data_IF_741065617494
#
_entry.id   IF_741065617494
#
_cell.length_a   1.000
_cell.length_b   1.000
_cell.length_c   1.000
_cell.angle_alpha   90.00
_cell.angle_beta   90.00
_cell.angle_gamma   90.00
#
_symmetry.space_group_name_H-M   'P 1'
#
loop_
_entity.id
_entity.type
_entity.pdbx_description
1 polymer ?
#
# COMPACT_ATOMS: atom_id res chain seq x y z
N UNK A 1 -4.55 -6.56 23.32
CA UNK A 1 -5.44 -5.99 22.05
C UNK A 1 -6.50 -4.70 22.17
N UNK A 2 -7.70 -5.18 23.19
CA UNK A 2 -8.39 -4.05 23.72
C UNK A 2 -8.03 -3.04 24.31
N UNK A 3 -6.46 -2.55 25.46
CA UNK A 3 -5.85 -1.81 25.78
C UNK A 3 -4.96 -0.66 24.40
N UNK A 4 -5.23 -0.89 23.24
CA UNK A 4 -4.69 -0.06 22.44
C UNK A 4 -5.90 -0.12 21.84
N UNK A 5 -7.24 0.11 22.16
CA UNK A 5 -8.04 0.76 21.12
C UNK A 5 -8.27 2.15 21.08
N UNK A 6 -8.81 2.87 20.39
CA UNK A 6 -9.11 4.10 20.33
C UNK A 6 -10.18 4.67 21.17
N UNK A 7 -11.17 4.18 21.53
CA UNK A 7 -12.09 4.10 22.54
C UNK A 7 -11.77 4.36 24.02
N UNK A 8 -11.84 5.29 24.95
CA UNK A 8 -10.71 5.82 26.03
C UNK A 8 -11.71 5.04 27.21
N UNK A 9 -13.09 4.60 27.38
CA UNK A 9 -13.42 4.02 27.81
C UNK A 9 -13.53 2.50 28.04
N UNK A 10 -12.97 1.62 26.78
CA UNK A 10 -13.12 0.39 26.56
C UNK A 10 -11.56 -0.13 26.99
N UNK A 11 -10.77 1.04 26.77
CA UNK A 11 -9.38 1.20 27.04
C UNK A 11 -8.39 0.88 28.40
N UNK A 12 -9.72 1.66 28.76
CA UNK A 12 -9.76 2.04 30.57
C UNK A 12 -9.79 0.90 31.31
N UNK A 13 -11.13 0.43 30.66
CA UNK A 13 -11.57 -0.97 31.33
C UNK A 13 -10.78 -2.26 30.98
N UNK A 14 -10.15 -2.37 29.90
CA UNK A 14 -8.99 -3.26 29.65
C UNK A 14 -7.76 -3.16 30.32
N UNK A 15 -7.15 -2.16 30.68
CA UNK A 15 -5.73 -1.55 31.03
C UNK A 15 -6.53 -2.09 32.78
N UNK A 16 -7.49 -1.84 33.48
CA UNK A 16 -7.91 -1.84 34.85
C UNK A 16 -8.53 -3.64 34.84
N UNK A 17 -8.71 -4.56 33.89
CA UNK A 17 -8.78 -5.61 33.95
C UNK A 17 -7.39 -6.53 33.73
N UNK A 18 -6.42 -6.03 33.08
CA UNK A 18 -5.56 -6.25 33.17
C UNK A 18 -4.10 -5.69 34.21
N UNK A 19 -4.57 -4.80 35.20
CA UNK A 19 -3.94 -4.70 36.65
C UNK A 19 -4.64 -5.71 37.36
N UNK A 20 -5.54 -6.28 37.53
CA UNK A 20 -5.87 -6.53 38.75
C UNK A 20 -5.79 -8.62 38.54
N UNK A 21 -4.85 -8.55 37.57
CA UNK A 21 -4.05 -9.90 37.14
C UNK A 21 -2.42 -9.77 37.95
N UNK A 22 -1.85 -10.44 38.56
CA UNK A 22 -0.91 -10.84 38.76
C UNK A 22 0.25 -10.31 38.19
N UNK A 23 1.63 -9.80 38.31
CA UNK A 23 2.35 -9.36 37.36
C UNK A 23 3.58 -10.66 36.77
N UNK A 24 3.32 -11.42 37.97
CA UNK A 24 4.16 -13.06 38.07
C UNK A 24 3.38 -13.72 37.10
N UNK A 25 2.41 -13.33 36.44
CA UNK A 25 1.73 -14.64 35.29
C UNK A 25 2.33 -14.17 34.21
N UNK A 26 3.01 -15.32 33.44
CA UNK A 26 4.14 -14.42 32.21
C UNK A 26 3.26 -13.45 31.00
N UNK A 27 2.14 -14.02 30.69
CA UNK A 27 1.06 -13.75 29.67
C UNK A 27 0.59 -12.24 30.15
N UNK A 28 0.64 -11.93 31.20
CA UNK A 28 -0.01 -10.44 31.95
C UNK A 28 1.54 -9.47 31.80
N UNK A 29 2.67 -10.37 32.26
CA UNK A 29 4.04 -9.60 31.89
C UNK A 29 4.38 -9.13 30.80
N UNK A 30 4.09 -10.01 29.94
CA UNK A 30 4.23 -9.78 27.97
C UNK A 30 3.32 -8.49 28.17
N UNK A 31 2.11 -8.74 28.23
CA UNK A 31 1.55 -7.75 28.16
C UNK A 31 1.79 -6.08 28.32
N UNK A 32 2.04 -6.45 29.54
CA UNK A 32 2.68 -4.98 30.34
C UNK A 32 3.85 -4.97 29.46
N UNK A 33 4.93 -5.89 29.27
CA UNK A 33 5.96 -5.18 28.55
C UNK A 33 5.44 -4.45 26.91
N UNK A 34 4.58 -5.34 26.28
CA UNK A 34 4.16 -4.95 24.87
C UNK A 34 3.34 -3.54 25.08
N UNK A 35 2.89 -3.09 26.02
CA UNK A 35 2.05 -1.73 26.18
C UNK A 35 3.23 -0.74 26.64
N UNK A 36 4.26 -1.03 27.44
CA UNK A 36 5.35 -0.42 27.78
C UNK A 36 6.15 -0.01 26.98
N UNK A 37 6.62 -0.85 25.87
CA UNK A 37 7.52 -0.28 24.49
C UNK A 37 6.75 -0.18 23.34
N UNK A 38 5.59 -0.26 23.32
CA UNK A 38 4.68 0.28 22.08
C UNK A 38 3.03 0.99 22.20
N UNK A 39 2.84 1.05 23.14
CA UNK A 39 1.57 2.31 23.26
C UNK A 39 1.85 3.27 22.59
N UNK A 40 0.54 3.93 22.00
CA UNK A 40 0.75 5.41 21.28
C UNK A 40 0.80 6.79 22.17
N UNK A 41 0.31 6.42 23.54
CA UNK A 41 -0.01 6.83 24.72
C UNK A 41 0.73 7.36 25.81
N UNK A 42 1.56 7.91 26.01
CA UNK A 42 2.72 8.30 26.78
C UNK A 42 2.19 7.91 28.28
N UNK A 43 1.35 7.75 28.30
CA UNK A 43 0.86 7.76 30.30
C UNK A 43 0.82 6.45 30.30
N UNK A 44 -0.03 5.47 29.14
CA UNK A 44 0.10 4.29 29.29
C UNK A 44 0.79 3.17 28.98
N UNK A 45 2.05 3.83 28.28
CA UNK A 45 3.48 3.32 28.08
C UNK A 45 4.28 3.52 29.28
N UNK A 46 4.02 4.17 30.35
CA UNK A 46 4.71 5.04 31.74
C UNK A 46 3.76 3.94 32.71
N UNK A 47 2.44 3.67 32.56
CA UNK A 47 2.03 3.02 33.24
C UNK A 47 2.53 1.51 33.24
N UNK A 48 2.56 1.35 31.99
CA UNK A 48 2.84 -0.28 31.78
C UNK A 48 4.17 -0.48 32.46
N UNK A 49 5.31 0.67 32.11
CA UNK A 49 6.68 0.53 32.60
C UNK A 49 6.70 0.46 34.38
N UNK A 50 6.16 1.35 35.18
CA UNK A 50 5.69 1.27 35.99
C UNK A 50 5.17 -0.02 36.95
N UNK A 51 4.22 -0.32 36.11
CA UNK A 51 3.81 -1.98 36.52
C UNK A 51 4.90 -3.14 36.28
N UNK A 52 5.80 -2.86 35.42
CA UNK A 52 6.62 -4.06 35.17
C UNK A 52 7.73 -3.87 36.38
N UNK A 53 7.94 -2.48 36.44
CA UNK A 53 9.13 -1.92 37.62
C UNK A 53 8.99 -2.39 39.22
N UNK A 54 7.46 -2.65 39.22
CA UNK A 54 7.09 -3.50 40.68
C UNK A 54 7.44 -4.48 40.42
N UNK A 55 7.49 -5.34 39.62
CA UNK A 55 7.37 -6.39 39.46
C UNK A 55 8.80 -7.63 39.11
N UNK A 56 9.80 -6.30 38.78
CA UNK A 56 11.10 -6.41 38.80
C UNK A 56 12.36 -7.81 39.65
N UNK A 57 11.39 -8.42 40.77
CA UNK A 57 12.11 -9.03 41.49
C UNK A 57 12.10 -10.61 41.44
N UNK A 58 11.14 -10.91 40.36
CA UNK A 58 10.81 -12.30 40.25
C UNK A 58 10.52 -12.77 38.81
N UNK A 59 10.99 -11.76 37.56
CA UNK A 59 10.82 -12.58 36.43
C UNK A 59 11.87 -13.41 35.87
N UNK A 60 12.14 -14.59 35.39
CA UNK A 60 13.11 -15.31 34.72
C UNK A 60 12.91 -14.63 33.15
N UNK A 61 13.94 -14.90 32.15
CA UNK A 61 13.58 -14.32 30.86
C UNK A 61 12.35 -14.51 30.33
N UNK A 62 11.37 -14.01 29.74
CA UNK A 62 10.56 -14.65 28.90
C UNK A 62 11.32 -15.12 27.49
N UNK A 63 10.87 -16.79 27.35
CA UNK A 63 11.42 -17.34 26.00
C UNK A 63 11.29 -16.46 25.05
N UNK A 64 11.86 -15.80 24.68
CA UNK A 64 12.10 -15.21 23.00
C UNK A 64 12.21 -16.03 22.30
N UNK A 65 12.15 -17.03 22.52
CA UNK A 65 12.38 -18.57 21.62
C UNK A 65 11.32 -18.82 20.81
N UNK A 66 10.14 -17.95 20.89
CA UNK A 66 9.18 -18.76 20.01
C UNK A 66 9.38 -18.51 18.67
N UNK A 67 9.51 -19.68 17.77
CA UNK A 67 10.04 -20.35 16.43
C UNK A 67 9.37 -18.98 15.60
N UNK A 68 10.42 -18.32 14.69
CA UNK A 68 9.53 -17.96 13.71
C UNK A 68 8.86 -18.48 12.95
N UNK A 69 7.34 -18.38 12.29
CA UNK A 69 6.40 -18.35 12.00
C UNK A 69 6.89 -18.67 10.39
N UNK A 70 6.62 -19.84 10.13
CA UNK A 70 6.81 -20.54 8.87
C UNK A 70 5.78 -20.16 7.70
N UNK A 71 6.37 -19.04 6.69
CA UNK A 71 5.14 -18.51 6.13
C UNK A 71 4.86 -19.84 5.17
N UNK A 72 3.51 -20.06 4.76
CA UNK A 72 3.34 -21.79 4.23
C UNK A 72 2.48 -21.23 2.83
N UNK A 73 1.76 -19.53 2.39
CA UNK A 73 1.30 -19.20 1.22
C UNK A 73 1.62 -17.70 1.40
N UNK A 74 2.02 -16.94 0.50
CA UNK A 74 1.50 -15.57 0.30
C UNK A 74 1.07 -14.92 -0.80
N UNK A 75 0.29 -14.00 -0.65
CA UNK A 75 -0.62 -13.19 -2.11
C UNK A 75 -0.18 -11.77 -2.35
N UNK A 76 0.40 -11.22 -3.70
CA UNK A 76 0.28 -9.81 -3.90
C UNK A 76 -0.38 -9.59 -4.62
N UNK A 77 -0.99 -8.53 -4.62
CA UNK A 77 -1.83 -7.41 -5.44
C UNK A 77 -1.38 -6.51 -6.40
N UNK A 78 -1.23 -6.49 -7.69
CA UNK A 78 -1.41 -5.31 -8.51
C UNK A 78 -1.56 -3.96 -7.56
N UNK A 79 -1.44 -2.09 -8.22
CA UNK A 79 -1.52 -2.00 -7.36
C UNK A 79 -2.93 -0.59 -8.36
N UNK A 80 -4.03 -0.18 -7.55
CA UNK A 80 -4.56 0.43 -8.33
C UNK A 80 -4.19 1.82 -8.31
N UNK A 81 -4.86 2.89 -9.14
CA UNK A 81 -4.62 4.04 -9.52
C UNK A 81 -4.36 5.32 -8.40
N UNK A 82 -4.65 4.53 -6.99
CA UNK A 82 -3.97 5.06 -6.01
C UNK A 82 -2.77 5.14 -4.99
N UNK A 83 -2.27 4.00 -5.38
CA UNK A 83 -1.12 3.35 -5.17
C UNK A 83 -1.81 2.43 -3.70
N UNK A 84 -2.66 1.66 -3.82
CA UNK A 84 -2.89 0.59 -2.77
C UNK A 84 -2.74 -0.91 -3.29
N UNK A 85 -2.52 -1.79 -2.54
CA UNK A 85 -2.57 -2.77 -3.27
C UNK A 85 -2.30 -3.70 -1.66
N UNK A 86 -2.73 -5.01 -1.59
CA UNK A 86 -3.05 -5.95 -0.69
C UNK A 86 -1.43 -6.94 -0.78
N UNK A 87 -1.29 -7.14 0.22
CA UNK A 87 -0.18 -8.46 0.98
C UNK A 87 -0.84 -9.21 1.64
N UNK A 88 -1.01 -10.70 1.35
CA UNK A 88 -1.59 -11.13 2.45
C UNK A 88 -0.34 -12.92 2.46
N UNK A 89 -0.61 -12.41 3.66
CA UNK A 89 0.37 -13.90 4.16
C UNK A 89 -0.08 -15.09 5.11
N UNK A 90 -0.23 -16.10 4.82
CA UNK A 90 -0.57 -17.20 5.97
C UNK A 90 0.29 -17.82 6.02
N UNK A 91 0.44 -18.24 7.76
CA UNK A 91 1.68 -18.74 8.42
C UNK A 91 1.42 -19.77 9.37
N UNK A 92 2.27 -20.55 9.97
CA UNK A 92 2.32 -21.57 10.89
C UNK A 92 3.41 -21.75 12.03
N UNK A 93 2.66 -21.80 12.78
CA UNK A 93 4.05 -21.70 14.29
C UNK A 93 2.99 -22.48 15.19
N UNK A 94 4.45 -23.69 15.56
CA UNK A 94 3.95 -24.71 16.56
C UNK A 94 2.49 -25.02 16.27
N UNK A 95 1.93 -25.41 15.43
CA UNK A 95 0.25 -25.69 14.92
C UNK A 95 -0.24 -25.02 15.24
N UNK A 96 -0.49 -23.63 15.19
CA UNK A 96 -0.71 -22.16 15.11
C UNK A 96 -0.94 -21.93 13.38
N UNK A 97 -2.12 -21.56 13.27
CA UNK A 97 -2.15 -20.79 11.95
C UNK A 97 -2.68 -19.69 11.81
N UNK A 98 -2.16 -18.79 11.21
CA UNK A 98 -2.51 -17.56 11.57
C UNK A 98 -3.04 -16.91 9.69
N UNK A 99 -3.33 -16.12 9.30
CA UNK A 99 -3.85 -15.26 7.99
C UNK A 99 -3.75 -13.87 8.30
N UNK A 100 -2.80 -13.11 7.15
CA UNK A 100 -3.21 -11.90 7.60
C UNK A 100 -3.23 -10.71 6.10
N UNK A 101 -4.31 -10.44 5.92
CA UNK A 101 -3.78 -9.14 4.66
C UNK A 101 -3.65 -8.13 5.26
N UNK A 102 -2.47 -7.50 4.90
CA UNK A 102 -1.88 -6.07 4.65
C UNK A 102 -2.57 -4.89 3.92
N UNK A 103 -3.17 -3.73 4.07
CA UNK A 103 -3.59 -3.05 2.58
C UNK A 103 -2.02 -2.07 2.81
N UNK A 104 -1.40 -1.65 1.85
CA UNK A 104 -0.03 -1.35 1.63
C UNK A 104 -0.29 0.02 0.69
N UNK A 105 -0.27 1.01 1.18
CA UNK A 105 -0.41 1.96 0.54
C UNK A 105 1.26 3.10 -0.06
N UNK A 106 1.41 2.95 -1.49
CA UNK A 106 2.88 3.58 -1.49
C UNK A 106 3.25 4.73 -0.89
N UNK A 107 2.38 6.03 -0.63
CA UNK A 107 2.91 6.76 0.01
C UNK A 107 2.77 6.66 1.88
N UNK A 108 1.60 5.82 2.17
CA UNK A 108 1.38 5.87 3.67
C UNK A 108 1.45 4.56 4.59
N UNK A 109 2.41 3.87 3.80
CA UNK A 109 2.67 2.74 4.07
C UNK A 109 1.95 1.43 4.41
N UNK A 110 1.23 1.12 5.91
CA UNK A 110 0.73 -0.13 6.12
C UNK A 110 -0.62 0.88 6.80
N UNK A 111 -1.69 1.52 6.17
CA UNK A 111 -3.11 1.86 6.72
C UNK A 111 -4.17 0.72 7.79
N UNK A 112 -4.09 -0.35 6.98
CA UNK A 112 -4.79 -1.40 7.50
C UNK A 112 -4.36 -2.78 7.62
N UNK A 113 -4.95 -3.40 8.58
CA UNK A 113 -4.60 -4.94 8.29
C UNK A 113 -5.66 -5.57 8.95
N UNK A 114 -6.14 -7.22 8.30
CA UNK A 114 -7.05 -7.61 8.93
C UNK A 114 -6.60 -8.98 8.91
N UNK A 115 -6.81 -10.01 9.70
CA UNK A 115 -6.52 -11.59 9.83
C UNK A 115 -6.82 -12.01 10.62
N UNK A 116 -7.12 -13.65 10.75
CA UNK A 116 -7.77 -14.73 11.43
C UNK A 116 -6.81 -15.42 11.69
N UNK A 117 -7.14 -16.08 12.87
CA UNK A 117 -6.40 -17.20 13.99
C UNK A 117 -7.34 -18.84 13.84
N UNK A 118 -6.35 -19.79 13.59
CA UNK A 118 -7.10 -20.44 13.93
C UNK A 118 -7.64 -21.37 12.92
N UNK A 119 -7.78 -20.76 11.65
CA UNK A 119 -8.10 -21.01 10.33
C UNK A 119 -8.04 -22.23 9.60
N UNK A 120 -9.16 -22.56 9.22
CA UNK A 120 -9.02 -24.94 9.16
C UNK A 120 -8.60 -24.82 8.02
N UNK A 121 -8.75 -23.32 7.36
CA UNK A 121 -8.03 -23.01 5.61
C UNK A 121 -7.83 -21.62 5.23
N UNK A 122 -6.66 -21.59 5.26
CA UNK A 122 -5.87 -20.26 4.31
C UNK A 122 -6.81 -19.79 3.03
N UNK A 123 -7.04 -20.76 2.58
CA UNK A 123 -7.17 -20.77 0.98
C UNK A 123 -8.60 -20.02 0.94
N UNK A 124 -9.66 -20.10 1.71
CA UNK A 124 -11.20 -19.43 1.83
C UNK A 124 -10.63 -17.82 1.55
N UNK A 125 -9.44 -17.43 2.59
CA UNK A 125 -9.31 -16.16 2.92
C UNK A 125 -8.52 -15.38 1.79
N UNK A 126 -7.29 -16.50 1.30
CA UNK A 126 -6.92 -15.97 0.11
C UNK A 126 -7.36 -15.71 -1.11
N UNK A 127 -8.28 -16.70 -1.33
CA UNK A 127 -8.87 -16.70 -2.51
C UNK A 127 -10.39 -15.30 -2.83
N UNK A 128 -10.58 -14.92 -1.55
CA UNK A 128 -11.15 -13.53 -1.69
C UNK A 128 -10.46 -12.38 -2.16
N UNK A 129 -9.56 -12.07 -1.68
CA UNK A 129 -8.35 -11.47 -2.71
C UNK A 129 -8.28 -11.91 -3.98
N UNK A 130 -7.89 -13.21 -4.40
CA UNK A 130 -7.53 -13.22 -5.88
C UNK A 130 -8.70 -13.83 -6.73
N UNK A 131 -9.99 -13.01 -6.13
CA UNK A 131 -10.93 -13.22 -7.00
C UNK A 131 -11.43 -11.76 -7.25
N UNK A 132 -10.96 -10.53 -6.99
CA UNK A 132 -10.72 -9.49 -7.41
C UNK A 132 -10.64 -9.38 -8.73
N UNK A 133 -11.71 -8.99 -9.72
CA UNK A 133 -11.39 -8.72 -10.88
C UNK A 133 -10.46 -7.80 -11.42
N UNK A 134 -10.21 -6.62 -10.54
CA UNK A 134 -9.83 -5.52 -10.97
C UNK A 134 -8.38 -5.55 -10.52
N UNK A 135 -7.66 -6.65 -10.10
CA UNK A 135 -6.11 -6.95 -9.81
C UNK A 135 -5.42 -8.15 -10.62
N UNK A 136 -4.72 -7.81 -10.86
CA UNK A 136 -3.69 -9.04 -10.77
C UNK A 136 -3.34 -9.54 -9.74
N UNK A 137 -2.69 -11.04 -9.90
CA UNK A 137 -2.16 -11.47 -8.66
C UNK A 137 -0.91 -12.73 -8.29
N UNK A 138 0.21 -12.36 -7.82
CA UNK A 138 1.14 -13.20 -7.61
C UNK A 138 1.20 -13.84 -6.18
N UNK A 139 1.58 -15.44 -6.63
CA UNK A 139 0.98 -16.17 -5.33
C UNK A 139 2.33 -16.63 -5.17
N UNK A 140 2.56 -17.13 -3.88
CA UNK A 140 3.38 -17.96 -3.17
C UNK A 140 5.18 -17.60 -3.80
N UNK A 141 4.72 -16.03 -4.07
CA UNK A 141 6.21 -15.76 -3.97
C UNK A 141 6.78 -14.72 -2.55
N UNK A 142 7.29 -15.71 -1.49
CA UNK A 142 7.45 -15.42 -0.25
C UNK A 142 8.28 -14.16 -0.05
N UNK A 143 9.39 -13.92 -1.05
CA UNK A 143 10.40 -12.84 -0.38
C UNK A 143 9.64 -11.61 -1.07
N UNK A 144 9.04 -11.63 -2.24
CA UNK A 144 8.67 -10.25 -2.95
C UNK A 144 7.60 -9.84 -2.12
N UNK A 145 6.23 -10.27 -1.04
CA UNK A 145 5.28 -10.29 -0.32
C UNK A 145 6.47 -9.58 0.96
N UNK A 146 7.25 -10.36 1.37
CA UNK A 146 7.81 -9.40 2.63
C UNK A 146 8.94 -8.33 2.38
N UNK A 147 9.54 -8.43 1.15
CA UNK A 147 9.96 -6.89 0.65
C UNK A 147 9.60 -6.35 0.48
N UNK A 148 8.36 -6.51 -0.24
CA UNK A 148 6.98 -5.17 -0.63
C UNK A 148 6.36 -4.32 1.23
N UNK A 149 6.25 -5.90 2.33
CA UNK A 149 5.62 -5.63 3.06
C UNK A 149 6.81 -4.74 4.02
N UNK A 150 7.85 -5.06 3.45
CA UNK A 150 8.90 -4.34 4.67
C UNK A 150 9.54 -2.96 4.08
N UNK A 151 8.90 -2.80 2.90
CA UNK A 151 9.26 -1.66 1.99
C UNK A 151 7.99 -0.62 2.86
N UNK A 152 6.89 -1.08 2.25
CA UNK A 152 5.64 -0.82 2.82
C UNK A 152 5.75 0.03 4.80
N UNK A 153 6.23 -0.59 5.69
CA UNK A 153 6.71 -0.39 6.85
C UNK A 153 7.59 0.78 7.39
N UNK A 154 8.37 0.34 6.40
CA UNK A 154 9.30 2.10 6.25
C UNK A 154 8.72 3.25 6.18
N UNK A 155 7.80 3.35 5.12
CA UNK A 155 6.47 4.31 4.90
C UNK A 155 5.41 4.97 6.45
N UNK A 156 5.51 3.74 7.17
CA UNK A 156 4.55 3.81 8.16
C UNK A 156 4.95 5.34 9.24
N UNK A 157 6.31 5.13 8.95
CA UNK A 157 7.22 6.29 10.49
C UNK A 157 7.20 5.33 11.89
N UNK A 158 6.79 6.80 12.76
CA UNK A 158 6.91 6.00 13.83
C UNK A 158 5.71 5.41 14.58
N UNK A 159 4.35 5.34 13.66
CA UNK A 159 2.92 5.33 14.07
C UNK A 159 2.24 3.33 13.87
N UNK A 160 3.32 2.97 14.13
CA UNK A 160 2.59 1.33 13.64
C UNK A 160 1.80 1.07 14.36
N UNK A 161 0.47 0.70 13.91
CA UNK A 161 -0.20 0.30 14.63
C UNK A 161 -0.62 -0.54 15.80
N UNK A 162 -0.84 -0.84 16.65
CA UNK A 162 -0.28 -2.14 17.59
C UNK A 162 -1.62 -3.30 16.93
N UNK A 163 -2.10 -3.03 16.24
CA UNK A 163 -2.82 -4.11 14.96
C UNK A 163 -2.07 -4.71 14.24
N UNK A 164 -1.54 -3.87 13.57
CA UNK A 164 -0.02 -4.14 12.55
C UNK A 164 1.05 -4.81 13.21
N UNK A 165 1.56 -4.38 14.32
CA UNK A 165 2.40 -5.11 15.19
C UNK A 165 2.30 -7.01 15.69
N UNK A 166 1.08 -6.50 16.25
CA UNK A 166 0.21 -8.02 16.68
C UNK A 166 0.39 -8.95 15.24
N UNK A 167 -0.05 -8.28 13.95
CA UNK A 167 -0.32 -9.25 13.12
C UNK A 167 1.32 -9.76 12.45
N UNK A 168 2.43 -8.73 12.47
CA UNK A 168 3.50 -9.20 11.92
C UNK A 168 4.05 -10.21 12.51
N UNK A 169 4.04 -9.66 14.13
CA UNK A 169 4.59 -10.92 14.89
C UNK A 169 3.65 -12.49 14.55
N UNK A 170 2.58 -12.41 14.51
CA UNK A 170 1.76 -13.61 14.29
C UNK A 170 2.21 -14.00 12.63
N UNK A 171 2.65 -13.24 11.80
CA UNK A 171 2.68 -14.10 10.41
C UNK A 171 4.04 -14.13 10.10
N UNK A 172 5.25 -13.23 10.53
CA UNK A 172 6.38 -12.79 9.95
C UNK A 172 6.88 -13.05 11.20
N UNK A 173 6.85 -12.59 12.16
CA UNK A 173 7.67 -12.53 13.70
C UNK A 173 8.09 -11.76 14.20
N UNK A 174 8.69 -11.84 15.19
CA UNK A 174 9.15 -10.77 16.06
C UNK A 174 10.38 -9.88 15.25
N UNK A 175 11.20 -10.73 14.66
CA UNK A 175 12.54 -9.97 14.50
C UNK A 175 12.44 -9.13 13.12
N UNK A 176 10.85 -9.35 12.23
CA UNK A 176 10.91 -8.45 11.33
C UNK A 176 10.59 -7.10 11.56
N UNK A 177 11.44 -6.41 10.12
CA UNK A 177 11.50 -4.96 10.52
C UNK A 177 11.85 -4.03 9.06
N UNK A 178 11.40 -2.86 8.96
CA UNK A 178 11.28 -2.29 8.23
C UNK A 178 12.80 -2.15 7.60
N UNK A 179 12.32 -2.26 6.08
CA UNK A 179 13.59 -2.26 4.84
C UNK A 179 13.49 -1.45 3.67
N UNK A 180 14.11 -1.25 3.49
CA UNK A 180 13.98 -0.27 1.62
C UNK A 180 13.28 -1.41 0.95
N UNK A 181 12.52 -0.79 0.17
CA UNK A 181 11.79 -1.76 -1.20
C UNK A 181 12.82 -2.39 -1.90
N UNK A 182 12.08 -3.97 -1.99
CA UNK A 182 13.96 -4.88 -2.63
C UNK A 182 14.59 -4.07 -4.11
N UNK A 183 15.35 -4.76 -3.40
CA UNK A 183 16.79 -3.89 -4.72
C UNK A 183 16.55 -4.03 -5.78
N UNK A 184 16.16 -3.13 -7.15
CA UNK A 184 15.69 -4.19 -7.93
C UNK A 184 17.02 -4.54 -9.06
N UNK A 185 16.32 -5.65 -9.71
CA UNK A 185 17.08 -6.14 -10.76
C UNK A 185 18.46 -6.10 -10.76
N UNK A 186 19.32 -6.74 -10.48
CA UNK A 186 20.69 -6.89 -9.89
C UNK A 186 21.49 -6.45 -10.90
N UNK A 187 21.39 -7.27 -12.28
CA UNK A 187 22.07 -6.46 -13.44
C UNK A 187 21.45 -5.41 -14.49
N UNK A 188 20.20 -5.09 -13.80
CA UNK A 188 19.60 -3.89 -14.91
C UNK A 188 20.04 -2.16 -14.47
N UNK A 189 20.83 -1.28 -15.53
CA UNK A 189 20.95 0.28 -15.47
C UNK A 189 19.50 0.77 -15.95
N UNK A 190 18.39 1.53 -14.97
CA UNK A 190 18.22 1.74 -15.74
C UNK A 190 18.54 3.35 -16.22
N UNK A 191 19.34 3.54 -16.38
CA UNK A 191 19.74 4.84 -17.09
C UNK A 191 20.73 3.91 -18.56
N UNK A 192 20.53 3.10 -18.87
CA UNK A 192 21.34 2.22 -20.03
C UNK A 192 20.05 2.83 -21.09
N UNK A 193 18.73 2.87 -20.35
CA UNK A 193 17.36 2.68 -21.47
C UNK A 193 17.57 3.70 -22.65
N UNK A 194 17.54 3.82 -23.72
CA UNK A 194 17.03 4.39 -25.00
C UNK A 194 16.25 5.99 -24.90
N UNK A 195 16.35 6.81 -25.11
CA UNK A 195 15.44 7.98 -24.72
C UNK A 195 14.44 7.60 -26.03
N UNK A 196 14.65 7.32 -27.14
CA UNK A 196 13.68 6.71 -28.19
C UNK A 196 13.04 5.90 -27.66
N UNK A 197 13.01 5.08 -26.59
CA UNK A 197 12.69 3.56 -26.47
C UNK A 197 11.35 4.20 -25.24
N UNK A 198 11.96 5.26 -25.12
CA UNK A 198 10.88 5.81 -23.24
C UNK A 198 9.37 5.70 -23.81
N UNK A 199 9.18 6.61 -25.04
CA UNK A 199 7.28 6.29 -25.75
C UNK A 199 6.69 5.22 -25.73
N UNK A 200 7.31 4.11 -25.98
CA UNK A 200 6.55 2.97 -26.43
C UNK A 200 6.83 1.98 -25.05
N UNK A 201 7.51 2.34 -24.22
CA UNK A 201 8.07 1.57 -22.11
C UNK A 201 6.85 2.59 -21.78
N UNK A 202 6.34 4.25 -21.65
CA UNK A 202 5.32 4.81 -21.13
C UNK A 202 4.13 3.84 -21.44
N UNK A 203 3.99 3.85 -22.75
CA UNK A 203 2.48 3.04 -23.20
C UNK A 203 2.23 1.66 -22.85
N UNK A 204 3.36 1.08 -23.07
CA UNK A 204 3.28 -0.32 -22.79
C UNK A 204 2.86 -0.34 -20.72
N UNK A 205 3.22 0.43 -19.94
CA UNK A 205 3.33 0.17 -18.31
C UNK A 205 1.77 0.78 -18.53
N UNK A 206 1.23 2.19 -18.57
CA UNK A 206 0.41 2.51 -18.36
C UNK A 206 -0.89 1.60 -19.68
N UNK A 207 -0.89 0.72 -20.26
CA UNK A 207 -1.21 -0.35 -20.93
C UNK A 207 -1.77 -1.50 -19.51
N UNK A 208 -1.16 -2.11 -19.27
CA UNK A 208 -0.67 -2.67 -17.71
C UNK A 208 -1.48 -2.84 -16.71
N UNK A 209 -1.53 -1.17 -16.56
CA UNK A 209 -2.36 -0.24 -15.52
C UNK A 209 -3.56 0.60 -15.84
N UNK A 210 -4.90 -0.13 -16.47
CA UNK A 210 -5.70 0.98 -17.08
C UNK A 210 -6.41 2.08 -15.99
N UNK A 211 -6.74 1.46 -14.62
CA UNK A 211 -6.99 1.67 -13.39
C UNK A 211 -6.18 3.30 -13.06
N UNK A 212 -5.06 3.60 -14.15
CA UNK A 212 -4.10 4.23 -13.41
C UNK A 212 -4.38 5.83 -13.97
N UNK A 213 -5.45 6.45 -13.49
CA UNK A 213 -6.04 7.97 -14.32
C UNK A 213 -5.81 8.81 -12.82
N UNK A 214 -6.03 9.93 -13.30
CA UNK A 214 -6.44 11.28 -12.13
C UNK A 214 -7.82 11.55 -12.29
N UNK A 215 -8.48 11.40 -11.37
CA UNK A 215 -9.94 11.46 -11.13
C UNK A 215 -10.26 12.60 -10.69
N UNK A 216 -9.36 13.82 -10.53
CA UNK A 216 -9.47 15.34 -9.69
C UNK A 216 -10.66 15.76 -10.89
N UNK A 217 -11.21 16.64 -9.24
CA UNK A 217 -12.35 17.75 -9.66
C UNK A 217 -11.13 18.27 -11.36
N UNK A 218 -10.13 18.46 -10.96
CA UNK A 218 -9.33 19.43 -12.33
C UNK A 218 -8.97 18.76 -13.98
N UNK A 219 -8.87 17.52 -13.55
CA UNK A 219 -9.54 16.97 -14.46
C UNK A 219 -10.35 16.64 -15.45
N UNK A 220 -11.85 16.91 -15.05
CA UNK A 220 -12.95 16.77 -15.58
C UNK A 220 -12.96 18.16 -15.99
N UNK A 221 -12.76 19.72 -15.17
CA UNK A 221 -12.65 20.16 -15.51
C UNK A 221 -11.57 20.96 -16.83
N UNK A 222 -10.81 20.49 -17.04
CA UNK A 222 -10.18 20.59 -18.18
C UNK A 222 -10.61 19.26 -19.23
N UNK A 223 -10.88 18.11 -18.92
CA UNK A 223 -11.89 17.70 -20.09
C UNK A 223 -13.16 18.18 -20.77
N UNK A 224 -14.00 18.50 -19.77
CA UNK A 224 -14.77 19.28 -20.24
C UNK A 224 -14.83 20.99 -21.24
N UNK A 225 -13.40 21.44 -20.57
CA UNK A 225 -13.04 22.67 -21.62
C UNK A 225 -12.49 21.82 -23.21
N UNK A 226 -11.86 21.03 -23.44
CA UNK A 226 -11.74 20.17 -24.58
C UNK A 226 -13.08 20.16 -25.50
N UNK A 227 -14.03 19.36 -24.31
CA UNK A 227 -15.19 18.81 -25.26
C UNK A 227 -15.76 20.01 -25.99
N UNK A 228 -15.95 20.89 -25.13
CA UNK A 228 -16.83 22.13 -25.19
C UNK A 228 -16.29 22.87 -26.70
N UNK A 229 -14.93 22.95 -26.99
CA UNK A 229 -14.04 23.48 -27.88
C UNK A 229 -13.96 22.35 -29.02
N UNK A 230 -13.74 21.69 -29.05
CA UNK A 230 -13.00 20.81 -30.28
C UNK A 230 -13.82 19.44 -30.35
N UNK A 231 -15.03 19.38 -29.90
CA UNK A 231 -16.20 18.42 -30.38
C UNK A 231 -15.60 16.91 -30.85
N UNK A 232 -15.70 16.01 -29.93
CA UNK A 232 -15.35 14.66 -30.00
C UNK A 232 -13.75 13.97 -30.38
N UNK A 233 -13.09 15.19 -30.03
CA UNK A 233 -11.21 14.89 -30.71
C UNK A 233 -11.06 14.69 -28.95
N UNK A 234 -10.56 13.48 -29.28
CA UNK A 234 -9.22 12.83 -28.03
C UNK A 234 -8.09 14.01 -27.43
N UNK A 235 -8.26 13.86 -26.11
CA UNK A 235 -6.98 14.82 -25.55
C UNK A 235 -5.34 14.23 -26.40
N UNK A 236 -5.06 15.73 -26.95
CA UNK A 236 -3.78 15.42 -27.67
C UNK A 236 -2.73 15.87 -26.78
N UNK A 237 -1.59 15.72 -26.23
CA UNK A 237 -0.23 16.57 -25.97
C UNK A 237 0.24 17.67 -26.38
N UNK A 238 0.07 17.51 -28.21
CA UNK A 238 0.49 19.00 -29.22
C UNK A 238 -0.36 19.61 -29.04
N UNK A 239 -1.91 19.59 -29.41
CA UNK A 239 -3.30 20.20 -29.57
C UNK A 239 -3.47 20.97 -28.49
N UNK A 240 -3.68 20.50 -27.54
CA UNK A 240 -3.90 20.46 -25.87
C UNK A 240 -2.97 21.01 -24.62
N UNK A 241 -1.32 21.89 -25.36
CA UNK A 241 -0.10 21.52 -24.65
C UNK A 241 -0.70 22.34 -23.77
N UNK A 242 -1.43 23.63 -23.36
CA UNK A 242 -2.01 24.25 -22.48
C UNK A 242 -2.84 23.44 -21.22
N UNK A 243 -3.74 22.90 -21.84
CA UNK A 243 -4.38 21.73 -20.61
C UNK A 243 -3.44 21.02 -19.87
N UNK A 244 -2.27 20.41 -20.96
CA UNK A 244 -1.05 19.65 -20.36
C UNK A 244 -0.42 19.93 -19.19
N UNK A 245 -0.18 21.18 -19.71
CA UNK A 245 0.64 21.90 -18.90
C UNK A 245 0.40 22.70 -17.18
N UNK A 246 -0.89 22.68 -17.64
CA UNK A 246 -1.55 23.53 -16.63
C UNK A 246 -1.84 22.20 -15.66
N UNK A 247 -2.56 20.75 -16.19
CA UNK A 247 -2.73 19.98 -15.08
C UNK A 247 -1.46 19.04 -14.53
N UNK A 248 -0.54 19.41 -15.59
CA UNK A 248 0.73 19.19 -14.70
C UNK A 248 0.92 19.58 -13.24
N UNK A 249 1.36 20.99 -14.10
CA UNK A 249 1.71 22.19 -12.44
C UNK A 249 0.64 22.34 -11.44
N UNK A 250 -0.68 21.91 -11.50
CA UNK A 250 -1.31 22.34 -10.27
C UNK A 250 -1.53 20.74 -9.92
N UNK A 251 -1.54 20.03 -10.68
CA UNK A 251 -1.96 18.25 -10.25
C UNK A 251 -0.83 17.11 -9.77
N UNK A 252 0.04 17.05 -11.15
CA UNK A 252 1.00 15.39 -11.20
C UNK A 252 2.05 16.20 -10.31
N UNK A 253 2.41 17.06 -10.96
CA UNK A 253 3.90 17.67 -10.15
C UNK A 253 3.90 17.34 -8.19
N UNK A 254 2.67 17.62 -7.27
CA UNK A 254 2.48 17.00 -6.37
C UNK A 254 2.39 15.37 -6.25
N UNK A 255 2.29 14.73 -7.49
CA UNK A 255 1.97 13.37 -7.39
C UNK A 255 3.38 12.12 -8.24
N UNK A 256 3.97 13.42 -8.13
CA UNK A 256 5.25 12.45 -8.99
C UNK A 256 5.69 11.49 -8.34
N UNK A 257 5.81 11.73 -6.85
CA UNK A 257 6.87 10.67 -6.15
C UNK A 257 5.76 9.28 -5.57
N UNK A 258 4.26 9.73 -5.73
CA UNK A 258 3.21 8.85 -5.76
C UNK A 258 3.42 8.02 -6.87
N UNK A 259 3.46 7.83 -7.77
CA UNK A 259 3.72 7.77 -9.42
C UNK A 259 4.93 6.80 -9.44
N UNK A 260 6.21 7.11 -9.24
CA UNK A 260 7.53 6.74 -8.89
C UNK A 260 7.44 5.65 -8.40
N UNK A 261 6.78 5.61 -6.92
CA UNK A 261 6.67 4.29 -6.19
C UNK A 261 5.79 3.51 -6.15
N UNK A 262 4.85 3.61 -7.51
CA UNK A 262 3.95 3.28 -7.85
C UNK A 262 4.32 2.46 -8.92
N UNK A 263 5.59 2.62 -9.85
CA UNK A 263 6.14 1.90 -10.36
C UNK A 263 7.33 0.80 -10.00
N UNK A 264 7.72 1.79 -8.68
CA UNK A 264 9.05 0.55 -8.19
C UNK A 264 8.23 -0.72 -7.42
N UNK A 265 7.06 -0.33 -6.84
CA UNK A 265 5.80 -1.39 -6.62
C UNK A 265 5.85 -2.38 -7.99
N UNK A 266 5.40 -2.00 -8.82
CA UNK A 266 4.92 -2.60 -10.26
C UNK A 266 6.28 -3.27 -11.01
N UNK A 267 7.11 -3.01 -10.50
CA UNK A 267 8.63 -3.68 -11.17
C UNK A 267 8.85 -4.92 -10.55
N UNK A 268 8.65 -4.70 -9.38
CA UNK A 268 8.91 -5.93 -8.22
C UNK A 268 7.76 -6.63 -8.54
N UNK A 269 6.66 -6.72 -8.80
CA UNK A 269 5.23 -7.20 -8.96
C UNK A 269 5.80 -8.17 -10.45
N UNK A 270 5.97 -7.38 -11.53
CA UNK A 270 5.64 -7.85 -12.98
C UNK A 270 7.10 -8.66 -12.75
N UNK A 271 8.31 -8.32 -12.12
CA UNK A 271 9.57 -9.10 -12.46
C UNK A 271 9.13 -10.64 -11.22
N UNK A 272 8.25 -10.72 -10.68
CA UNK A 272 7.78 -11.94 -9.71
C UNK A 272 7.02 -12.56 -10.60
N UNK A 273 6.31 -12.54 -11.23
CA UNK A 273 4.79 -12.74 -12.23
C UNK A 273 5.66 -12.76 -13.81
N UNK A 274 6.81 -12.61 -13.75
CA UNK A 274 7.16 -13.19 -14.84
C UNK A 274 6.87 -12.14 -16.51
N UNK A 275 6.84 -11.40 -16.30
CA UNK A 275 6.72 -9.82 -17.02
C UNK A 275 8.42 -9.03 -17.17
N UNK A 276 9.50 -9.56 -17.25
CA UNK A 276 10.62 -8.66 -16.76
C UNK A 276 10.58 -7.29 -17.86
N UNK A 277 10.22 -7.29 -18.94
CA UNK A 277 10.43 -6.23 -19.79
C UNK A 277 9.15 -5.16 -18.88
N UNK A 278 8.60 -5.35 -18.72
CA UNK A 278 7.29 -4.50 -18.20
C UNK A 278 7.73 -3.96 -16.61
N UNK A 279 8.44 -4.88 -15.92
CA UNK A 279 9.55 -4.83 -14.59
C UNK A 279 10.22 -3.38 -14.83
N UNK A 280 11.28 -3.91 -16.27
CA UNK A 280 12.41 -2.91 -16.67
C UNK A 280 12.02 -1.28 -17.32
N UNK A 281 10.74 -1.62 -17.87
CA UNK A 281 10.43 -0.22 -18.60
C UNK A 281 9.33 0.28 -17.56
N UNK A 282 8.99 0.06 -16.02
CA UNK A 282 9.07 1.01 -14.59
C UNK A 282 9.57 0.62 -13.99
N UNK A 283 11.02 0.20 -13.71
CA UNK A 283 12.36 0.74 -13.12
C UNK A 283 12.67 2.08 -14.06
N UNK A 284 13.03 2.21 -15.38
CA UNK A 284 13.45 2.60 -16.18
C UNK A 284 12.38 4.28 -16.02
N UNK A 285 11.29 4.31 -16.00
CA UNK A 285 10.69 5.50 -15.91
C UNK A 285 10.53 5.98 -14.36
N UNK A 286 10.52 4.87 -13.15
CA UNK A 286 10.63 5.28 -12.12
C UNK A 286 11.97 6.42 -11.56
N UNK A 287 12.97 6.05 -12.55
CA UNK A 287 14.15 5.86 -12.59
C UNK A 287 14.06 7.49 -12.81
N UNK A 288 13.65 8.25 -14.34
CA UNK A 288 13.35 9.35 -15.14
C UNK A 288 12.65 9.97 -14.48
N UNK A 289 11.81 9.76 -13.55
CA UNK A 289 10.90 10.33 -12.65
C UNK A 289 11.38 11.09 -10.95
N UNK A 290 12.45 10.37 -11.07
CA UNK A 290 13.37 10.65 -9.64
C UNK A 290 14.12 12.22 -10.37
N UNK A 291 14.27 12.51 -11.69
CA UNK A 291 15.08 13.43 -11.66
C UNK A 291 14.46 14.32 -12.25
N UNK A 292 14.81 16.07 -11.55
CA UNK A 292 13.91 16.95 -11.94
C UNK A 292 14.10 17.44 -13.18
N UNK A 293 15.09 17.11 -13.95
CA UNK A 293 15.23 17.38 -15.73
C UNK A 293 14.35 16.68 -16.37
N UNK A 294 13.60 15.11 -16.00
CA UNK A 294 12.89 14.66 -16.89
C UNK A 294 11.37 14.78 -16.06
N UNK A 295 11.13 15.43 -15.02
CA UNK A 295 10.01 15.84 -14.18
C UNK A 295 8.82 16.90 -15.32
N UNK A 296 8.82 16.98 -16.14
CA UNK A 296 8.46 17.67 -16.57
C UNK A 296 7.14 17.37 -17.74
N UNK A 297 5.83 18.27 -18.38
CA UNK A 297 4.86 17.48 -18.95
C UNK A 297 4.87 17.03 -19.87
N UNK A 298 6.11 17.10 -20.62
CA UNK A 298 6.39 16.41 -22.20
C UNK A 298 7.23 15.16 -21.63
N UNK A 299 7.14 14.83 -20.71
CA UNK A 299 7.99 13.25 -20.31
C UNK A 299 6.80 12.21 -20.95
N UNK A 300 6.92 11.31 -21.78
CA UNK A 300 5.84 10.61 -22.53
C UNK A 300 5.20 9.56 -20.84
N UNK A 301 5.67 9.65 -20.00
CA UNK A 301 5.05 8.78 -18.76
C UNK A 301 3.82 9.38 -18.57
N UNK A 302 4.14 10.94 -18.58
CA UNK A 302 3.26 11.88 -17.82
C UNK A 302 2.04 12.45 -18.70
N UNK A 303 2.70 12.70 -19.83
CA UNK A 303 2.35 12.98 -20.86
C UNK A 303 0.85 11.73 -21.58
N UNK A 304 1.28 10.82 -21.31
CA UNK A 304 0.46 9.64 -21.97
C UNK A 304 -0.68 9.26 -20.49
N UNK A 305 0.12 9.78 -18.84
CA UNK A 305 -1.44 9.40 -17.83
C UNK A 305 -2.40 10.64 -18.01
N UNK A 306 -2.00 12.08 -18.48
CA UNK A 306 -2.45 13.18 -18.57
C UNK A 306 -3.75 12.74 -19.75
N UNK A 307 -3.13 12.10 -21.24
CA UNK A 307 -4.22 12.45 -22.34
C UNK A 307 -5.42 10.97 -21.89
N UNK A 308 -4.55 9.90 -20.91
CA UNK A 308 -5.61 9.05 -20.52
C UNK A 308 -6.55 9.46 -19.30
N UNK A 309 -6.24 10.17 -18.20
CA UNK A 309 -7.17 10.79 -17.46
C UNK A 309 -7.96 11.87 -17.76
N UNK A 310 -7.47 12.48 -18.77
CA UNK A 310 -8.84 13.43 -20.02
C UNK A 310 -9.34 12.13 -20.39
N UNK A 311 -9.31 11.29 -21.37
CA UNK A 311 -10.28 10.09 -21.96
C UNK A 311 -10.85 10.17 -21.34
N UNK A 312 -10.49 9.13 -20.10
CA UNK A 312 -11.18 8.86 -19.17
C UNK A 312 -12.57 9.74 -18.33
N UNK A 313 -12.04 10.98 -18.06
CA UNK A 313 -12.97 11.82 -17.73
C UNK A 313 -13.91 12.39 -19.02
N UNK A 314 -13.74 12.67 -20.19
CA UNK A 314 -14.39 12.55 -21.28
C UNK A 314 -15.53 11.86 -21.04
N UNK A 315 -15.11 10.44 -21.17
CA UNK A 315 -16.07 9.52 -20.91
C UNK A 315 -16.89 9.46 -20.40
N UNK A 316 -16.70 9.70 -19.36
CA UNK A 316 -17.87 9.74 -17.91
C UNK A 316 -18.89 10.84 -17.97
N UNK A 317 -17.86 12.29 -18.77
CA UNK A 317 -18.69 13.11 -18.63
C UNK A 317 -20.11 13.15 -19.67
N UNK A 318 -19.95 11.88 -20.69
CA UNK A 318 -20.54 11.85 -22.17
C UNK A 318 -21.64 11.02 -21.17
N UNK A 319 -21.50 10.31 -20.67
CA UNK A 319 -22.47 9.47 -19.69
C UNK A 319 -22.98 9.58 -18.50
N UNK A 320 -22.87 11.42 -18.26
CA UNK A 320 -23.03 12.14 -16.92
C UNK A 320 -22.58 12.07 -16.07
N UNK A 321 -21.31 11.26 -15.72
CA UNK A 321 -21.00 11.00 -14.58
C UNK A 321 -20.14 12.21 -14.53
N UNK A 322 -20.21 12.69 -13.72
CA UNK A 322 -19.09 14.34 -12.94
C UNK A 322 -18.51 14.18 -11.85
N UNK A 323 -17.28 13.92 -10.58
CA UNK A 323 -17.27 14.04 -9.55
C UNK A 323 -17.90 15.34 -9.09
N UNK A 324 -17.87 16.14 -9.78
CA UNK A 324 -18.11 17.73 -8.91
C UNK A 324 -19.66 17.34 -8.54
N UNK A 325 -20.67 16.46 -9.16
CA UNK A 325 -21.85 16.68 -9.08
C UNK A 325 -22.30 15.72 -7.87
N UNK A 326 -22.99 16.38 -6.82
CA UNK A 326 -23.13 15.35 -5.90
C UNK A 326 -24.28 14.30 -6.05
N UNK A 327 -25.15 14.39 -6.85
CA UNK A 327 -25.32 13.38 -7.47
C UNK A 327 -25.04 12.00 -7.94
N UNK A 328 -23.74 12.28 -9.20
CA UNK A 328 -22.41 11.38 -9.65
C UNK A 328 -21.56 11.03 -8.38
N UNK A 329 -21.60 11.47 -7.28
CA UNK A 329 -20.92 11.24 -6.02
C UNK A 329 -21.76 9.83 -5.25
N UNK A 330 -22.83 9.73 -5.28
CA UNK A 330 -24.02 9.31 -4.40
C UNK A 330 -23.81 7.61 -5.48
N UNK A 331 -23.87 7.91 -6.83
CA UNK A 331 -24.10 6.67 -7.74
C UNK A 331 -22.63 5.80 -8.06
N UNK A 332 -21.48 6.95 -7.60
CA UNK A 332 -20.32 6.17 -7.60
C UNK A 332 -20.27 5.20 -6.45
N UNK A 333 -20.35 6.34 -5.60
CA UNK A 333 -20.47 5.33 -3.92
C UNK A 333 -20.93 3.95 -4.12
N UNK A 334 -22.14 4.26 -4.70
CA UNK A 334 -23.15 2.41 -5.05
C UNK A 334 -22.65 1.28 -5.80
N UNK A 335 -21.84 1.97 -6.84
CA UNK A 335 -20.88 1.38 -7.91
C UNK A 335 -19.64 0.86 -6.96
N UNK A 336 -18.83 1.49 -6.20
CA UNK A 336 -17.94 1.11 -5.36
C UNK A 336 -18.05 -0.20 -4.59
N UNK A 337 -19.04 0.01 -3.96
CA UNK A 337 -19.83 -1.42 -2.57
C UNK A 337 -20.50 -2.13 -3.15
N UNK A 338 -20.87 -2.39 -4.88
CA UNK A 338 -21.20 -3.13 -5.13
C UNK A 338 -20.17 -4.56 -5.78
#
# INVERSE_FOLDING_TARGET
>A
LLAYTHDEATRSAALEALAAHPVADPLVAAAWASLAADHPDPKVAERAQRALGQAKMALAPIDTNRGAPRITRSLVTSLDGHGRGYIVLAAENRGDRAVAAFLCDVLQGIPEVIGQLGCESSEGFLRAFAARPERDVVEDVSELALGLLAGSLLLCGPGTTPALRYWLERTVGGPFRPRPFPGLLADFDPASVPFAEISDRAAAVLDACPAWVDDSELTYELAEEILLREENIPPDPRHHSGAFRFLFDHRLMGRLELYRRMLFWMASFWEASGAPDLARSALALAWQLSDAQHAVPGHPFIAGLIARSLAAAQADLRLGLDPRSPRSRALRADLEEC
#
